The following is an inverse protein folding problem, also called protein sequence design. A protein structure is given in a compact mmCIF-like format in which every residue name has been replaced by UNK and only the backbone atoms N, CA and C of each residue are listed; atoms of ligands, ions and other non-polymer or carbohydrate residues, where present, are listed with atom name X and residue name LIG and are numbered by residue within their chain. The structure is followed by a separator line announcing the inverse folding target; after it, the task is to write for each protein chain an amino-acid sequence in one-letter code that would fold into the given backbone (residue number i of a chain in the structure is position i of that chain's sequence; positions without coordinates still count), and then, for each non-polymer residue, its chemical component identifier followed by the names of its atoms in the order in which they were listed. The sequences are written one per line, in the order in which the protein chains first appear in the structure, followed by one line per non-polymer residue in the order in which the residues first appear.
data_IF_846290815430
#
_entry.id   IF_846290815430
#
_cell.length_a   1.000
_cell.length_b   1.000
_cell.length_c   1.000
_cell.angle_alpha   90.00
_cell.angle_beta   90.00
_cell.angle_gamma   90.00
#
_symmetry.space_group_name_H-M   'P 1'
#
loop_
_entity.id
_entity.type
_entity.pdbx_description
1 polymer ?
#
# COMPACT_ATOMS: atom_id res chain seq x y z
N UNK A 1 -23.24 -5.35 -32.27
CA UNK A 1 -21.75 -4.94 -32.27
C UNK A 1 -21.00 -4.30 -31.07
N UNK A 2 -20.65 -4.53 -29.60
CA UNK A 2 -19.94 -3.45 -29.03
C UNK A 2 -18.61 -2.89 -29.66
N UNK A 3 -18.71 -1.32 -29.71
CA UNK A 3 -16.97 -0.91 -30.24
C UNK A 3 -16.40 -1.83 -28.83
N UNK A 4 -14.85 -2.27 -29.42
CA UNK A 4 -14.29 -2.27 -28.66
C UNK A 4 -13.75 -1.18 -27.69
N UNK A 5 -13.68 -0.99 -26.98
CA UNK A 5 -13.57 0.78 -25.93
C UNK A 5 -12.15 0.87 -25.88
N UNK A 6 -11.86 2.02 -26.32
CA UNK A 6 -10.18 1.91 -26.49
C UNK A 6 -10.27 2.00 -25.23
N UNK A 7 -8.63 0.93 -25.22
CA UNK A 7 -7.93 0.66 -23.58
C UNK A 7 -8.27 2.26 -22.74
N UNK A 8 -8.46 2.18 -21.50
CA UNK A 8 -8.57 3.20 -21.17
C UNK A 8 -6.93 3.79 -20.79
N UNK A 9 -6.93 5.46 -20.40
CA UNK A 9 -5.51 5.86 -20.58
C UNK A 9 -5.13 5.98 -19.14
N UNK A 10 -5.90 5.27 -18.28
CA UNK A 10 -5.48 4.57 -17.02
C UNK A 10 -5.13 3.42 -16.63
N UNK A 11 -3.83 3.79 -15.45
CA UNK A 11 -3.61 2.92 -14.77
C UNK A 11 -3.72 2.64 -13.34
N UNK A 12 -3.39 1.89 -12.65
CA UNK A 12 -3.51 1.88 -11.05
C UNK A 12 -2.21 0.84 -10.64
N UNK A 13 -1.34 1.46 -9.56
CA UNK A 13 -0.28 0.75 -9.22
C UNK A 13 -0.81 0.76 -7.76
N UNK A 14 -0.39 -0.79 -7.36
CA UNK A 14 -1.00 -1.08 -5.95
C UNK A 14 0.19 -1.57 -5.30
N UNK A 15 0.39 -0.52 -4.39
CA UNK A 15 1.54 -0.67 -3.03
C UNK A 15 1.17 -1.42 -1.32
N UNK A 16 1.59 -2.96 -1.94
CA UNK A 16 0.80 -3.98 -0.50
C UNK A 16 1.32 -3.46 0.40
N UNK A 17 0.83 -4.08 1.56
CA UNK A 17 1.02 -3.84 3.05
C UNK A 17 2.42 -4.57 3.15
N UNK A 18 2.49 -4.32 4.84
CA UNK A 18 3.82 -5.26 5.39
C UNK A 18 3.32 -7.32 5.43
N UNK A 19 4.35 -7.57 5.42
CA UNK A 19 4.17 -9.47 5.25
C UNK A 19 3.31 -9.44 4.14
N UNK A 20 2.90 -9.09 3.38
CA UNK A 20 2.06 -9.60 2.06
C UNK A 20 3.12 -9.64 0.89
N UNK A 21 2.68 -10.42 -0.07
CA UNK A 21 2.93 -11.13 -1.09
C UNK A 21 1.84 -10.27 -2.17
N UNK A 22 2.48 -10.45 -3.33
CA UNK A 22 1.10 -9.62 -4.29
C UNK A 22 0.11 -10.66 -4.57
N UNK A 23 0.00 -11.98 -3.98
CA UNK A 23 -0.97 -12.68 -4.48
C UNK A 23 -2.54 -12.15 -3.72
N UNK A 24 -2.43 -12.26 -2.80
CA UNK A 24 -4.14 -11.76 -2.38
C UNK A 24 -4.56 -10.40 -2.97
N UNK A 25 -4.01 -9.62 -3.88
CA UNK A 25 -4.06 -8.65 -4.43
C UNK A 25 -4.75 -8.57 -6.00
N UNK A 26 -4.04 -10.03 -6.09
CA UNK A 26 -4.68 -10.25 -7.92
C UNK A 26 -6.34 -10.28 -8.32
N UNK A 27 -7.15 -11.04 -6.94
CA UNK A 27 -8.31 -10.07 -7.47
C UNK A 27 -8.33 -8.97 -7.68
N UNK A 28 -8.74 -8.16 -7.44
CA UNK A 28 -8.70 -6.80 -7.01
C UNK A 28 -8.14 -6.41 -8.23
N UNK A 29 -7.18 -6.66 -9.34
CA UNK A 29 -6.55 -6.31 -10.14
C UNK A 29 -6.92 -7.09 -11.17
N UNK A 30 -7.37 -8.60 -11.13
CA UNK A 30 -8.08 -8.51 -12.32
C UNK A 30 -9.73 -7.88 -12.35
N UNK A 31 -10.13 -7.48 -10.73
CA UNK A 31 -11.90 -6.97 -11.04
C UNK A 31 -11.41 -5.72 -11.99
N UNK A 32 -10.20 -4.64 -11.52
CA UNK A 32 -9.89 -3.45 -12.32
C UNK A 32 -9.98 -3.83 -13.73
N UNK A 33 -8.88 -4.70 -14.21
CA UNK A 33 -8.71 -4.98 -15.58
C UNK A 33 -10.14 -5.32 -16.52
N UNK A 34 -10.82 -5.96 -15.46
CA UNK A 34 -11.99 -5.81 -15.99
C UNK A 34 -13.61 -4.57 -16.48
N UNK A 35 -12.56 -3.87 -15.92
CA UNK A 35 -13.47 -2.35 -16.10
C UNK A 35 -12.74 -1.64 -17.04
N UNK A 36 -11.65 -2.32 -17.85
CA UNK A 36 -10.63 -1.28 -18.67
C UNK A 36 -9.92 -0.27 -18.09
N UNK A 37 -9.40 -0.93 -16.56
CA UNK A 37 -8.32 -0.03 -15.91
C UNK A 37 -7.00 -0.83 -16.03
N UNK A 38 -5.87 -0.24 -16.28
CA UNK A 38 -4.41 -1.60 -16.35
C UNK A 38 -4.33 -1.41 -14.82
N UNK A 39 -3.64 -2.69 -13.80
CA UNK A 39 -3.38 -2.62 -12.73
C UNK A 39 -2.50 -3.53 -12.54
N UNK A 40 -1.44 -3.21 -11.51
CA UNK A 40 -0.68 -3.80 -11.23
C UNK A 40 -0.12 -3.51 -9.64
N UNK A 41 0.14 -4.61 -9.48
CA UNK A 41 0.81 -4.82 -7.75
C UNK A 41 2.48 -5.89 -7.59
N UNK A 42 3.05 -4.83 -7.69
CA UNK A 42 4.83 -5.25 -7.63
C UNK A 42 4.74 -6.33 -6.45
N UNK A 43 5.81 -6.73 -6.46
CA UNK A 43 6.37 -7.29 -4.93
C UNK A 43 7.25 -6.56 -4.50
N UNK A 44 7.01 -5.92 -3.02
CA UNK A 44 7.75 -4.76 -2.73
C UNK A 44 8.94 -6.05 -1.89
N UNK A 45 10.00 -5.14 -1.71
CA UNK A 45 11.28 -5.55 -1.63
C UNK A 45 11.19 -6.16 0.09
N UNK A 46 10.75 -5.21 0.83
CA UNK A 46 10.82 -5.52 2.46
C UNK A 46 9.99 -6.94 2.54
N UNK A 47 9.21 -7.27 2.36
CA UNK A 47 8.38 -8.47 1.95
C UNK A 47 8.75 -9.62 0.69
N UNK A 48 9.80 -9.36 0.57
CA UNK A 48 10.34 -10.68 -0.72
C UNK A 48 11.10 -11.10 0.16
N UNK A 49 11.29 -12.70 0.35
CA UNK A 49 11.79 -13.73 1.31
C UNK A 49 13.08 -13.80 0.35
N UNK A 50 13.15 -13.83 -0.92
CA UNK A 50 14.27 -13.61 -1.61
C UNK A 50 15.60 -12.42 -1.05
N UNK A 51 15.07 -11.47 -0.58
CA UNK A 51 15.72 -10.60 -0.02
C UNK A 51 16.08 -10.40 1.21
N UNK A 52 15.56 -11.88 2.23
CA UNK A 52 15.21 -11.19 3.75
C UNK A 52 16.12 -11.84 4.03
N UNK A 53 17.03 -12.92 3.67
CA UNK A 53 18.21 -14.09 4.10
C UNK A 53 17.32 -15.38 4.85
N UNK A 54 15.95 -15.65 4.58
CA UNK A 54 15.53 -16.60 5.48
C UNK A 54 15.79 -18.16 4.65
N UNK A 55 16.77 -18.36 3.84
CA UNK A 55 17.39 -19.50 3.64
C UNK A 55 16.17 -20.50 2.55
N UNK A 56 15.36 -21.61 2.92
CA UNK A 56 14.94 -21.56 1.49
C UNK A 56 13.44 -21.03 1.55
N UNK A 57 13.16 -20.14 0.68
CA UNK A 57 11.94 -19.68 0.21
C UNK A 57 10.73 -20.35 0.37
N UNK A 58 10.60 -21.95 0.17
CA UNK A 58 9.48 -22.68 0.67
C UNK A 58 9.81 -22.86 2.08
N UNK A 59 10.59 -22.95 2.62
CA UNK A 59 10.38 -23.38 3.58
C UNK A 59 11.45 -22.35 4.91
N UNK A 60 10.94 -21.31 4.55
CA UNK A 60 11.91 -19.86 5.32
C UNK A 60 12.26 -20.15 7.35
N UNK A 61 13.69 -19.78 7.07
CA UNK A 61 13.53 -19.66 9.02
C UNK A 61 14.20 -17.89 8.84
N UNK A 62 12.61 -17.84 9.99
CA UNK A 62 12.88 -16.19 10.19
C UNK A 62 13.59 -16.00 11.36
N UNK A 63 14.66 -17.01 11.72
CA UNK A 63 15.79 -16.78 13.23
C UNK A 63 17.24 -16.69 12.33
N UNK A 64 17.32 -16.12 11.11
CA UNK A 64 18.30 -15.97 10.68
C UNK A 64 18.68 -14.48 11.09
N UNK A 65 20.04 -14.04 10.82
CA UNK A 65 20.18 -12.37 10.82
C UNK A 65 20.10 -12.00 9.56
N UNK A 66 19.97 -10.31 9.16
CA UNK A 66 19.66 -9.67 8.06
C UNK A 66 20.81 -10.48 7.06
N UNK A 67 21.03 -10.02 5.69
CA UNK A 67 21.79 -10.26 4.97
C UNK A 67 22.54 -9.27 4.58
N UNK A 68 23.94 -9.66 3.98
CA UNK A 68 24.63 -8.52 4.10
C UNK A 68 24.69 -7.04 3.09
N UNK A 69 24.67 -6.19 4.52
CA UNK A 69 24.25 -4.32 4.08
C UNK A 69 22.26 -4.32 4.42
N UNK A 70 22.13 -5.50 5.63
CA UNK A 70 20.81 -5.01 6.01
C UNK A 70 19.78 -5.55 5.48
N UNK A 71 18.39 -5.70 6.14
CA UNK A 71 17.64 -5.75 5.34
C UNK A 71 16.54 -4.71 4.67
N UNK A 72 15.99 -5.04 3.18
CA UNK A 72 15.46 -3.74 2.53
C UNK A 72 14.72 -3.12 3.33
N UNK A 73 14.99 -1.67 2.79
CA UNK A 73 13.81 -0.40 3.91
C UNK A 73 12.87 -0.02 2.74
N UNK A 74 11.60 1.01 3.10
CA UNK A 74 11.52 2.30 2.43
C UNK A 74 11.47 2.45 0.65
N UNK A 75 13.15 2.83 1.00
CA UNK A 75 13.51 2.85 -0.38
C UNK A 75 13.74 2.23 -1.85
N UNK A 76 14.26 0.97 -1.25
CA UNK A 76 13.78 0.06 -1.86
C UNK A 76 12.44 -0.33 -2.39
N UNK A 77 11.41 -0.46 -1.45
CA UNK A 77 10.27 -0.45 -1.94
C UNK A 77 9.38 0.74 -2.83
N UNK A 78 10.28 1.61 -2.91
CA UNK A 78 9.69 3.05 -3.60
C UNK A 78 10.18 2.89 -4.41
N UNK A 79 11.86 2.55 -5.14
CA UNK A 79 12.38 2.00 -6.01
C UNK A 79 11.42 1.31 -6.90
N UNK A 80 10.74 0.37 -6.65
CA UNK A 80 10.57 -0.62 -7.39
C UNK A 80 9.06 0.10 -8.04
N UNK A 81 8.57 0.88 -7.15
CA UNK A 81 7.37 1.25 -7.70
C UNK A 81 7.17 2.23 -8.33
N UNK A 82 8.29 3.28 -8.41
CA UNK A 82 8.83 4.52 -9.42
C UNK A 82 9.16 3.55 -10.71
N UNK A 83 9.85 2.44 -10.97
CA UNK A 83 10.62 2.23 -11.99
C UNK A 83 9.09 1.68 -12.58
N UNK A 84 7.78 1.18 -12.11
CA UNK A 84 6.78 1.14 -12.83
C UNK A 84 5.99 2.10 -13.48
N UNK A 85 6.04 3.18 -12.53
CA UNK A 85 5.30 4.42 -12.51
C UNK A 85 6.27 5.16 -14.05
N UNK A 86 7.68 5.36 -13.95
CA UNK A 86 7.94 5.87 -14.86
C UNK A 86 7.82 4.95 -16.32
N UNK A 87 8.19 3.95 -16.56
CA UNK A 87 7.23 3.21 -17.79
C UNK A 87 5.83 3.12 -18.21
N UNK A 88 5.07 3.32 -17.16
CA UNK A 88 3.35 3.62 -17.38
C UNK A 88 3.41 5.32 -18.08
N UNK A 89 4.00 5.78 -17.47
CA UNK A 89 3.95 7.40 -17.19
C UNK A 89 4.90 7.85 -18.57
N UNK A 90 6.38 7.66 -18.89
CA UNK A 90 6.78 8.25 -20.03
C UNK A 90 6.97 7.72 -20.98
N UNK A 91 6.79 5.96 -21.13
CA UNK A 91 7.19 5.08 -22.22
C UNK A 91 5.40 5.08 -22.80
N UNK A 92 4.26 4.82 -22.03
CA UNK A 92 3.39 4.60 -22.31
C UNK A 92 2.37 6.00 -22.00
N UNK A 93 2.48 6.88 -21.84
CA UNK A 93 2.12 8.11 -21.09
C UNK A 93 0.39 8.07 -21.23
N UNK A 94 0.38 7.26 -19.94
CA UNK A 94 -0.77 6.88 -18.79
C UNK A 94 -1.04 8.21 -17.58
N UNK A 95 -2.16 8.36 -17.62
CA UNK A 95 -2.47 8.71 -16.18
C UNK A 95 -2.63 7.52 -15.34
N UNK A 96 -1.68 7.63 -13.97
CA UNK A 96 -1.78 6.72 -13.16
C UNK A 96 -2.78 7.06 -11.66
N UNK A 97 -3.12 6.66 -11.35
CA UNK A 97 -3.39 6.66 -9.88
C UNK A 97 -2.92 5.61 -8.85
N UNK A 98 -2.01 6.12 -8.13
CA UNK A 98 -1.34 5.12 -6.64
C UNK A 98 -2.18 4.23 -5.73
N UNK A 99 -2.40 3.38 -5.47
CA UNK A 99 -3.08 3.26 -3.93
C UNK A 99 -2.06 2.27 -3.31
N UNK A 100 -2.27 2.61 -2.48
CA UNK A 100 -1.46 2.07 -0.86
C UNK A 100 -2.60 1.51 -0.31
N UNK A 101 -2.14 0.14 0.31
CA UNK A 101 -2.54 -0.24 1.25
C UNK A 101 -2.06 -0.55 2.89
N UNK A 102 -2.79 -0.47 4.03
CA UNK A 102 -1.98 -0.19 5.08
C UNK A 102 -0.53 -0.08 5.01
N UNK A 103 0.46 -0.50 5.45
CA UNK A 103 1.75 0.45 5.06
C UNK A 103 2.60 0.52 3.76
N UNK A 104 1.46 0.03 3.15
CA UNK A 104 1.64 0.53 1.71
C UNK A 104 1.56 2.26 1.07
N UNK A 105 1.04 2.86 2.39
CA UNK A 105 0.56 3.63 1.94
C UNK A 105 1.82 4.74 1.97
N UNK A 106 3.02 4.74 2.98
CA UNK A 106 4.28 5.14 3.11
C UNK A 106 4.47 5.27 1.60
N UNK A 107 4.82 3.97 1.13
CA UNK A 107 5.13 3.46 -0.24
C UNK A 107 4.56 4.61 -1.61
N UNK A 108 3.40 4.28 -1.33
CA UNK A 108 2.46 4.99 -2.54
C UNK A 108 2.76 6.71 -2.35
N UNK A 109 3.14 6.90 -1.52
CA UNK A 109 3.28 8.87 -0.51
C UNK A 109 4.98 8.84 -0.92
N UNK A 110 5.65 8.11 -0.66
CA UNK A 110 7.10 8.76 -1.17
C UNK A 110 7.56 8.16 -2.34
N UNK A 111 6.99 7.09 -3.31
CA UNK A 111 7.36 6.81 -4.81
C UNK A 111 6.16 7.83 -5.77
N UNK A 112 5.26 8.85 -4.94
CA UNK A 112 4.44 9.94 -6.19
C UNK A 112 5.74 11.20 -5.78
N UNK A 113 6.36 11.48 -6.47
CA UNK A 113 7.31 12.41 -6.63
C UNK A 113 7.48 12.90 -7.16
N UNK A 114 7.46 14.28 -7.38
CA UNK A 114 6.89 15.65 -8.17
C UNK A 114 7.15 15.52 -9.66
N UNK A 115 8.41 15.05 -10.44
CA UNK A 115 8.72 14.93 -11.70
C UNK A 115 7.90 13.83 -12.52
N UNK A 116 7.20 12.87 -11.35
CA UNK A 116 5.93 11.94 -11.84
C UNK A 116 4.55 12.64 -12.41
N UNK A 117 4.18 13.33 -11.16
CA UNK A 117 2.87 14.19 -10.89
C UNK A 117 2.39 14.62 -12.08
N UNK A 118 0.88 14.41 -12.60
CA UNK A 118 0.28 14.76 -13.54
C UNK A 118 0.39 16.39 -14.18
N UNK A 119 0.39 16.72 -12.96
CA UNK A 119 0.13 18.71 -13.31
C UNK A 119 1.00 18.86 -13.30
N UNK A 120 2.50 18.70 -12.80
CA UNK A 120 3.88 18.74 -12.89
C UNK A 120 4.48 19.01 -14.37
N UNK A 121 4.13 17.85 -15.10
CA UNK A 121 4.56 16.86 -15.98
C UNK A 121 3.32 17.63 -17.10
N UNK A 122 2.29 17.97 -17.36
CA UNK A 122 1.57 19.04 -18.08
C UNK A 122 1.92 20.49 -17.94
N UNK A 123 2.45 21.40 -16.80
CA UNK A 123 3.45 21.89 -17.15
C UNK A 123 4.43 22.71 -18.36
N UNK A 124 4.81 21.37 -18.27
CA UNK A 124 6.16 21.16 -18.89
C UNK A 124 5.71 20.62 -20.56
N UNK A 125 4.67 20.21 -20.57
CA UNK A 125 3.96 19.72 -22.25
C UNK A 125 4.54 18.20 -22.00
N UNK A 126 4.26 17.26 -20.93
CA UNK A 126 4.90 16.33 -21.41
C UNK A 126 3.21 15.12 -20.49
N UNK A 127 3.29 14.14 -21.35
CA UNK A 127 1.99 13.52 -21.47
C UNK A 127 1.91 12.63 -20.51
N UNK A 128 0.98 12.37 -19.65
CA UNK A 128 0.70 11.25 -18.51
C UNK A 128 0.99 11.47 -17.46
N UNK A 129 1.26 10.90 -16.44
CA UNK A 129 1.52 11.19 -14.67
C UNK A 129 0.77 11.02 -13.85
N UNK A 130 0.85 10.63 -12.40
CA UNK A 130 0.17 10.20 -11.53
C UNK A 130 -0.95 11.52 -11.27
N UNK A 131 -2.43 11.15 -11.29
CA UNK A 131 -3.02 12.03 -10.60
C UNK A 131 -3.70 11.85 -9.73
N UNK A 132 -3.47 11.08 -8.54
CA UNK A 132 -4.09 11.09 -7.21
C UNK A 132 -3.52 9.63 -6.72
N UNK A 133 -3.87 10.03 -5.32
CA UNK A 133 -3.85 8.99 -4.26
C UNK A 133 -4.53 7.94 -3.61
N UNK A 134 -4.81 7.08 -3.53
CA UNK A 134 -5.90 6.60 -3.10
C UNK A 134 -5.05 5.70 -1.81
N UNK A 135 -5.81 5.84 -0.54
CA UNK A 135 -5.48 5.16 0.59
C UNK A 135 -6.48 4.03 0.79
N UNK A 136 -6.17 2.32 1.28
CA UNK A 136 -6.90 1.40 1.29
C UNK A 136 -7.00 1.12 2.77
N UNK A 137 -7.18 1.39 3.88
CA UNK A 137 -6.93 1.35 5.44
C UNK A 137 -5.68 1.67 5.91
N UNK A 138 -4.96 2.83 4.99
CA UNK A 138 -3.55 2.54 5.03
C UNK A 138 -2.95 3.45 6.06
N UNK A 139 -1.76 3.43 6.26
CA UNK A 139 -1.07 4.55 6.99
C UNK A 139 -0.69 6.06 5.80
N UNK A 140 -0.93 6.52 6.93
CA UNK A 140 -0.72 8.25 6.49
C UNK A 140 -0.08 8.36 7.40
N UNK A 141 1.50 8.68 6.90
CA UNK A 141 2.57 9.24 7.74
C UNK A 141 3.00 10.85 7.65
N UNK A 142 3.15 11.33 8.47
CA UNK A 142 3.34 12.70 7.92
C UNK A 142 5.28 12.69 8.08
N UNK A 143 5.53 13.50 6.68
CA UNK A 143 6.97 14.38 6.16
C UNK A 143 7.97 13.92 7.63
N UNK A 144 8.96 13.23 7.76
CA UNK A 144 9.62 13.28 8.78
C UNK A 144 10.14 12.23 9.60
N UNK A 145 8.67 11.42 9.42
CA UNK A 145 8.07 10.26 10.52
C UNK A 145 8.77 8.94 9.39
N UNK A 146 8.81 7.85 10.18
CA UNK A 146 8.80 6.43 9.70
C UNK A 146 7.20 5.75 10.14
N UNK A 147 7.15 4.76 9.59
CA UNK A 147 6.33 4.06 10.12
C UNK A 147 6.54 3.21 11.27
N UNK A 148 7.06 3.06 11.65
CA UNK A 148 8.04 2.73 12.97
C UNK A 148 8.15 3.71 14.25
N UNK A 149 8.44 4.98 14.00
CA UNK A 149 8.85 5.66 14.92
C UNK A 149 6.92 6.60 14.76
N UNK A 150 6.21 6.36 14.06
CA UNK A 150 5.04 6.87 14.03
C UNK A 150 4.05 6.26 14.95
N UNK A 151 4.20 4.89 14.60
CA UNK A 151 3.46 4.10 15.74
C UNK A 151 3.91 3.91 16.89
N UNK A 152 5.08 4.02 17.47
CA UNK A 152 5.89 4.24 18.74
C UNK A 152 5.69 4.72 19.75
N UNK A 153 5.58 4.88 20.89
CA UNK A 153 5.39 6.09 22.10
C UNK A 153 6.88 6.75 21.64
N UNK A 154 6.57 8.17 22.12
CA UNK A 154 7.44 9.01 22.66
C UNK A 154 8.60 8.94 23.71
N UNK A 155 8.17 7.92 24.47
CA UNK A 155 8.83 7.77 25.93
C UNK A 155 10.07 7.06 25.38
N UNK A 156 10.23 6.31 24.18
CA UNK A 156 11.35 5.38 23.84
C UNK A 156 10.84 4.37 24.44
N UNK A 157 9.53 3.60 24.46
CA UNK A 157 9.76 2.51 25.25
C UNK A 157 9.17 1.63 23.53
N UNK A 158 8.91 0.43 23.65
CA UNK A 158 9.03 -0.30 22.37
C UNK A 158 7.36 -1.15 22.84
N UNK A 159 6.94 -1.64 21.87
CA UNK A 159 5.49 -1.55 21.75
C UNK A 159 5.36 -2.28 20.82
N UNK A 160 5.22 -3.68 20.58
CA UNK A 160 4.82 -4.93 19.44
C UNK A 160 3.55 -4.63 19.98
N UNK A 161 2.58 -4.56 18.70
CA UNK A 161 1.19 -5.07 18.42
C UNK A 161 0.63 -6.03 18.29
N UNK A 162 -0.60 -6.92 18.74
CA UNK A 162 -0.89 -7.71 19.65
C UNK A 162 -1.28 -9.02 17.86
N UNK A 163 -1.13 -8.28 16.80
CA UNK A 163 -0.96 -9.11 15.54
C UNK A 163 0.14 -9.43 14.59
N UNK A 164 1.29 -9.07 15.70
CA UNK A 164 2.98 -9.48 15.35
C UNK A 164 3.79 -10.11 16.39
N UNK A 165 4.37 -10.47 15.49
CA UNK A 165 5.80 -11.34 16.73
C UNK A 165 7.14 -10.98 15.56
N UNK A 166 8.37 -10.49 16.72
CA UNK A 166 9.45 -10.71 16.54
C UNK A 166 10.25 -11.95 16.73
N UNK A 167 10.73 -12.37 15.37
CA UNK A 167 11.68 -13.95 16.02
C UNK A 167 13.05 -13.51 16.43
N UNK A 168 14.19 -14.18 16.50
CA UNK A 168 15.40 -14.72 17.33
C UNK A 168 15.75 -13.07 17.52
N UNK A 169 15.97 -12.36 16.81
CA UNK A 169 17.10 -11.16 16.51
C UNK A 169 15.84 -9.77 16.68
N UNK A 170 14.59 -9.90 17.64
CA UNK A 170 13.68 -8.61 17.82
C UNK A 170 13.38 -8.12 16.79
N UNK A 171 13.64 -6.72 17.42
CA UNK A 171 13.32 -5.52 16.20
C UNK A 171 14.43 -5.77 15.02
N UNK A 172 15.76 -5.89 15.10
CA UNK A 172 16.34 -6.12 14.44
C UNK A 172 16.50 -6.77 13.73
N UNK A 173 15.59 -7.92 13.56
CA UNK A 173 15.08 -8.65 13.18
C UNK A 173 13.79 -8.85 12.06
N UNK A 174 13.16 -10.41 11.52
CA UNK A 174 12.39 -10.38 10.81
C UNK A 174 11.02 -10.18 11.95
N UNK A 175 9.84 -9.36 11.65
CA UNK A 175 8.63 -9.60 11.99
C UNK A 175 7.94 -10.78 11.22
N UNK A 176 6.89 -11.22 11.50
CA UNK A 176 5.55 -12.10 11.18
C UNK A 176 4.04 -11.60 11.80
N UNK A 177 3.54 -12.00 10.58
CA UNK A 177 1.68 -12.01 11.56
C UNK A 177 1.31 -13.04 12.54
N UNK A 178 0.64 -12.60 13.33
CA UNK A 178 0.29 -13.45 14.60
C UNK A 178 -1.77 -13.20 13.93
N UNK A 179 -2.27 -14.82 14.19
CA UNK A 179 -3.59 -14.87 14.00
C UNK A 179 -3.73 -14.24 12.57
N UNK A 180 -3.30 -14.28 11.46
CA UNK A 180 -3.80 -13.87 10.41
C UNK A 180 -5.25 -13.83 9.96
N UNK A 181 -5.64 -15.03 9.86
CA UNK A 181 -7.23 -15.47 10.20
C UNK A 181 -8.34 -14.78 10.92
N UNK A 182 -8.20 -13.70 12.02
CA UNK A 182 -8.44 -13.47 13.14
C UNK A 182 -8.47 -11.82 12.43
N UNK A 183 -6.90 -11.20 11.98
CA UNK A 183 -6.76 -9.93 12.23
C UNK A 183 -6.58 -9.23 10.68
N UNK A 184 -6.36 -10.04 9.91
CA UNK A 184 -6.27 -9.75 8.33
C UNK A 184 -7.50 -10.17 7.64
N UNK A 185 -7.74 -11.12 7.80
CA UNK A 185 -8.77 -11.74 6.78
C UNK A 185 -9.99 -12.24 7.76
N UNK A 186 -10.30 -11.70 8.74
CA UNK A 186 -11.38 -12.08 9.62
C UNK A 186 -12.66 -11.75 9.45
N UNK A 187 -13.05 -11.42 7.83
CA UNK A 187 -14.39 -11.20 7.30
C UNK A 187 -14.60 -12.03 6.05
N UNK A 188 -13.77 -12.77 6.07
CA UNK A 188 -13.59 -14.21 4.96
C UNK A 188 -14.13 -14.96 5.76
N UNK A 189 -14.73 -15.80 4.96
CA UNK A 189 -14.87 -17.48 5.14
C UNK A 189 -13.51 -18.18 5.90
N UNK A 190 -13.54 -18.84 6.73
CA UNK A 190 -12.22 -19.81 7.64
C UNK A 190 -11.40 -20.69 6.23
N UNK A 191 -12.16 -21.07 5.28
CA UNK A 191 -11.26 -21.88 3.99
C UNK A 191 -10.33 -20.72 3.32
N UNK A 192 -11.38 -19.58 2.99
CA UNK A 192 -10.63 -18.61 2.42
C UNK A 192 -9.34 -18.01 3.14
N UNK A 193 -9.86 -17.62 4.66
CA UNK A 193 -8.53 -17.10 5.32
C UNK A 193 -7.79 -17.69 5.58
N UNK A 194 -7.41 -19.02 6.19
CA UNK A 194 -6.42 -20.01 6.04
C UNK A 194 -5.62 -20.58 4.90
N UNK A 195 -6.27 -20.33 3.25
CA UNK A 195 -5.52 -19.88 2.46
C UNK A 195 -5.28 -18.54 1.95
N UNK A 196 -5.16 -17.45 2.29
CA UNK A 196 -4.60 -16.08 2.23
C UNK A 196 -3.47 -16.10 3.25
N UNK A 197 -3.97 -16.87 4.47
CA UNK A 197 -2.63 -16.68 5.54
C UNK A 197 -1.96 -17.51 5.51
N UNK A 198 -1.86 -18.29 4.31
CA UNK A 198 -0.23 -18.89 3.63
C UNK A 198 0.38 -18.36 2.71
N UNK A 199 0.13 -17.20 2.42
CA UNK A 199 0.84 -16.21 1.23
C UNK A 199 1.48 -15.67 1.94
N UNK A 200 1.35 -15.23 2.81
CA UNK A 200 1.63 -14.04 4.11
C UNK A 200 3.36 -14.58 4.02
N UNK A 201 4.18 -12.94 4.11
CA UNK A 201 5.61 -13.36 4.13
C UNK A 201 6.03 -12.77 5.47
N UNK A 202 7.49 -12.80 5.49
CA UNK A 202 8.00 -11.67 7.11
C UNK A 202 8.54 -10.46 6.40
N UNK A 203 8.75 -9.77 7.51
CA UNK A 203 9.56 -8.08 7.23
C UNK A 203 10.05 -7.50 8.01
N UNK A 204 11.07 -6.69 8.15
CA UNK A 204 11.67 -5.59 9.08
C UNK A 204 10.81 -4.96 9.57
N UNK A 205 11.29 -4.35 10.40
CA UNK A 205 10.83 -3.13 10.58
C UNK A 205 11.12 -2.15 9.90
N UNK A 206 9.88 -0.78 9.80
CA UNK A 206 9.98 0.03 8.41
C UNK A 206 10.89 1.23 8.76
N UNK A 207 11.16 1.52 9.19
CA UNK A 207 11.96 2.51 9.68
C UNK A 207 12.77 3.62 8.87
N UNK A 208 12.59 4.19 7.74
CA UNK A 208 12.88 4.40 6.73
C UNK A 208 11.93 5.94 7.10
N UNK A 209 12.34 7.46 6.96
CA UNK A 209 11.57 8.86 7.08
C UNK A 209 10.87 8.54 5.83
N UNK A 210 9.59 8.98 5.86
CA UNK A 210 9.18 9.73 4.43
C UNK A 210 9.19 10.73 4.26
N UNK A 211 10.20 11.42 3.02
CA UNK A 211 10.43 12.50 2.77
C UNK A 211 9.89 13.36 1.43
N UNK A 212 9.04 12.50 0.75
CA UNK A 212 7.90 13.11 -0.18
C UNK A 212 6.58 13.45 0.20
N UNK A 213 6.45 15.22 0.15
CA UNK A 213 5.04 15.03 0.45
C UNK A 213 4.26 15.56 -0.42
N UNK A 214 3.76 14.38 -0.64
CA UNK A 214 2.59 13.82 -2.15
C UNK A 214 1.44 14.81 -1.52
N UNK A 215 0.68 14.50 -0.46
CA UNK A 215 -0.30 14.55 0.22
C UNK A 215 -0.53 16.04 -0.12
N UNK A 216 0.03 17.29 -0.18
CA UNK A 216 0.17 18.34 -0.52
C UNK A 216 -0.70 18.53 -1.92
N UNK A 217 0.26 17.71 -2.49
CA UNK A 217 0.75 18.34 -3.94
C UNK A 217 -0.87 17.01 -5.12
N UNK A 218 -0.89 16.08 -4.32
CA UNK A 218 -2.22 15.40 -5.38
C UNK A 218 -3.26 15.27 -4.56
N UNK A 219 -4.42 15.20 -5.54
CA UNK A 219 -5.74 14.91 -5.06
C UNK A 219 -5.53 13.13 -3.88
N UNK A 220 -6.16 13.69 -2.91
CA UNK A 220 -6.17 11.93 -2.00
C UNK A 220 -7.36 11.86 -1.49
N UNK A 221 -7.96 9.96 -1.68
CA UNK A 221 -8.74 9.48 -1.38
C UNK A 221 -8.61 8.42 -0.37
N UNK A 222 -8.98 8.38 1.03
CA UNK A 222 -9.29 7.50 1.92
C UNK A 222 -10.20 6.40 2.16
N UNK A 223 -10.49 5.25 1.90
CA UNK A 223 -11.26 4.30 1.86
C UNK A 223 -10.55 4.01 4.05
N UNK A 224 -11.98 4.20 5.05
CA UNK A 224 -12.14 3.99 6.11
C UNK A 224 -12.67 2.41 6.38
N UNK A 225 -11.93 1.93 7.08
CA UNK A 225 -12.42 -0.07 6.90
C UNK A 225 -12.93 0.09 8.45
N UNK A 226 -14.11 0.53 8.48
CA UNK A 226 -15.41 0.03 9.51
C UNK A 226 -14.98 -1.25 10.34
N UNK A 227 -14.59 -2.58 10.13
CA UNK A 227 -14.52 -3.49 10.43
C UNK A 227 -13.15 -3.46 10.70
N UNK A 228 -12.02 -2.85 10.97
CA UNK A 228 -10.42 -2.95 10.87
C UNK A 228 -9.86 -3.46 12.49
N UNK A 229 -9.53 -4.71 12.23
CA UNK A 229 -8.70 -5.06 13.62
C UNK A 229 -7.29 -5.01 14.07
N UNK A 230 -7.05 -4.46 13.06
CA UNK A 230 -5.47 -4.61 12.37
C UNK A 230 -5.30 -2.66 13.14
N UNK A 231 -5.73 -2.06 11.93
CA UNK A 231 -5.79 -0.56 11.86
C UNK A 231 -7.17 -0.16 12.33
N UNK A 232 -7.61 0.06 13.55
CA UNK A 232 -8.63 0.35 13.86
C UNK A 232 -9.44 1.76 13.36
N UNK A 233 -10.50 1.65 13.17
CA UNK A 233 -10.99 3.25 12.59
C UNK A 233 -10.92 4.60 13.04
N UNK A 234 -10.73 4.27 14.48
CA UNK A 234 -10.30 5.27 14.79
C UNK A 234 -8.66 6.23 14.51
N UNK A 235 -7.69 5.06 14.72
CA UNK A 235 -6.22 5.18 13.82
C UNK A 235 -6.66 5.85 12.53
N UNK A 236 -7.43 5.58 12.00
CA UNK A 236 -7.52 5.70 10.25
C UNK A 236 -8.00 7.10 10.50
N UNK A 237 -9.52 7.72 11.27
CA UNK A 237 -9.73 8.71 11.66
C UNK A 237 -8.73 9.75 12.15
N UNK A 238 -7.87 9.64 12.86
CA UNK A 238 -7.00 10.34 13.85
C UNK A 238 -5.81 10.50 12.52
N UNK A 239 -5.53 9.68 11.43
CA UNK A 239 -4.17 9.92 10.58
C UNK A 239 -5.06 10.68 9.35
N UNK A 240 -6.02 10.58 9.52
CA UNK A 240 -6.97 11.49 8.18
C UNK A 240 -6.76 13.08 8.82
N UNK A 241 -7.45 13.40 10.18
CA UNK A 241 -7.82 14.51 10.56
C UNK A 241 -5.92 15.31 10.56
N UNK A 242 -5.33 14.34 11.50
CA UNK A 242 -4.01 14.78 11.62
C UNK A 242 -3.45 15.38 10.14
N UNK A 243 -3.69 15.40 8.96
CA UNK A 243 -2.82 15.55 7.65
C UNK A 243 -3.88 16.65 7.29
N UNK A 244 -4.99 16.27 7.38
CA UNK A 244 -5.80 17.59 6.45
C UNK A 244 -5.66 18.66 7.30
N UNK A 245 -5.25 18.88 8.36
CA UNK A 245 -4.59 20.07 9.15
C UNK A 245 -3.48 20.85 8.56
N UNK A 246 -2.52 20.17 7.77
CA UNK A 246 -1.37 20.53 7.22
C UNK A 246 -1.59 20.64 5.66
N UNK A 247 -2.20 19.93 5.22
CA UNK A 247 -2.34 19.70 3.31
C UNK A 247 -3.33 20.04 2.59
N UNK A 248 -4.63 19.86 3.48
CA UNK A 248 -5.63 19.62 2.68
C UNK A 248 -7.25 18.46 3.02
N UNK A 249 -7.49 19.08 2.12
CA UNK A 249 -9.15 17.60 2.62
C UNK A 249 -8.88 16.42 1.57
N UNK A 250 -9.05 15.35 2.65
CA UNK A 250 -9.17 13.79 1.55
C UNK A 250 -10.85 13.57 1.27
N UNK A 251 -10.68 13.28 0.20
CA UNK A 251 -12.10 12.46 -0.13
C UNK A 251 -12.29 11.20 0.56
N UNK A 252 -13.62 11.04 1.09
CA UNK A 252 -14.09 10.17 1.96
C UNK A 252 -14.81 9.02 2.07
N UNK A 253 -14.39 7.77 1.79
CA UNK A 253 -15.15 6.23 1.71
C UNK A 253 -15.25 5.85 3.04
N UNK A 254 -16.22 4.93 2.88
CA UNK A 254 -16.44 4.13 4.16
C UNK A 254 -16.78 2.46 3.45
N UNK A 255 -16.53 1.39 4.35
CA UNK A 255 -16.74 -0.05 3.95
C UNK A 255 -17.04 -0.69 5.15
N UNK A 256 -17.77 -1.77 5.64
CA UNK A 256 -18.11 -2.16 6.24
C UNK A 256 -16.82 -3.58 6.69
N UNK A 257 -15.85 -3.51 5.73
CA UNK A 257 -14.70 -4.27 5.77
C UNK A 257 -13.68 -4.84 6.62
N UNK A 258 -13.41 -5.64 6.67
CA UNK A 258 -12.06 -6.02 7.62
C UNK A 258 -11.16 -5.24 7.24
N UNK A 259 -9.65 -5.48 7.62
CA UNK A 259 -8.74 -5.43 7.45
C UNK A 259 -8.29 -5.47 5.46
N UNK A 260 -8.56 -6.84 5.18
CA UNK A 260 -8.44 -6.77 3.35
C UNK A 260 -9.44 -6.48 2.94
N UNK A 261 -10.45 -5.39 2.45
CA UNK A 261 -11.18 -5.48 1.22
C UNK A 261 -11.48 -5.75 0.02
N UNK A 262 -9.73 -5.83 -0.46
CA UNK A 262 -9.60 -6.18 -1.70
C UNK A 262 -9.49 -7.49 -1.39
N UNK A 263 -9.81 -8.16 -0.82
CA UNK A 263 -10.83 -9.54 -1.05
C UNK A 263 -11.90 -9.65 -0.71
N UNK A 264 -12.39 -9.08 0.19
CA UNK A 264 -14.04 -9.42 1.22
C UNK A 264 -15.35 -8.45 0.31
N UNK A 265 -14.52 -7.20 -0.01
CA UNK A 265 -15.22 -6.01 -0.89
C UNK A 265 -14.87 -5.84 -1.66
N UNK A 266 -14.45 -6.42 -2.89
CA UNK A 266 -13.32 -5.75 -3.88
C UNK A 266 -14.25 -5.39 -5.26
N UNK A 267 -15.78 -5.69 -5.66
CA UNK A 267 -16.63 -4.69 -6.54
C UNK A 267 -16.51 -3.25 -5.71
N UNK A 268 -16.91 -3.23 -4.65
CA UNK A 268 -16.92 -2.02 -3.66
C UNK A 268 -15.84 -1.14 -3.97
N UNK A 269 -14.39 -1.66 -3.55
CA UNK A 269 -13.11 -0.68 -3.58
C UNK A 269 -12.96 -0.32 -5.12
N UNK A 270 -13.24 -1.42 -6.36
CA UNK A 270 -13.37 -0.85 -7.91
C UNK A 270 -14.10 0.56 -8.23
N UNK A 271 -15.72 0.19 -7.46
CA UNK A 271 -16.41 1.35 -7.43
C UNK A 271 -15.78 3.07 -6.51
N UNK A 272 -15.63 2.74 -5.90
CA UNK A 272 -14.54 3.53 -5.03
C UNK A 272 -13.25 4.09 -6.17
N UNK A 273 -12.72 3.68 -6.35
CA UNK A 273 -11.55 3.63 -7.45
C UNK A 273 -12.26 4.76 -8.36
N UNK A 274 -13.01 4.34 -9.25
CA UNK A 274 -13.42 4.85 -10.46
C UNK A 274 -14.67 6.19 -10.33
N UNK A 275 -15.41 6.07 -8.95
CA UNK A 275 -15.92 7.35 -8.50
C UNK A 275 -14.89 8.48 -8.27
N UNK A 276 -14.10 7.93 -7.21
CA UNK A 276 -12.80 8.91 -6.90
C UNK A 276 -11.77 9.53 -8.60
N UNK A 277 -11.51 8.94 -8.96
CA UNK A 277 -10.61 8.92 -10.83
C UNK A 277 -11.75 10.10 -11.40
N UNK A 278 -13.05 9.59 -11.33
CA UNK A 278 -14.30 10.73 -12.46
C UNK A 278 -14.13 11.93 -11.45
N UNK A 279 -13.97 12.00 -10.05
CA UNK A 279 -14.41 13.55 -9.24
C UNK A 279 -12.72 13.91 -9.76
N UNK A 280 -11.83 13.23 -9.74
CA UNK A 280 -10.63 14.45 -9.76
C UNK A 280 -10.28 15.25 -11.40
N UNK A 281 -11.09 14.18 -12.18
CA UNK A 281 -11.05 14.80 -13.57
C UNK A 281 -11.85 15.68 -14.09
N UNK A 282 -13.17 15.71 -13.32
CA UNK A 282 -13.95 16.74 -13.63
C UNK A 282 -13.41 18.19 -13.74
#
# INVERSE_FOLDING_TARGET
MAHPSNPSNLAVVLCHGSYHSPAPYLPLVKALKAKGIDAYCPQLPTADLHKLNVGDVNDPNFDLGPPDGGYPQGEEDSAVVMDILRSLIEEQKKKVLVLGFSSGGWVATEASRPELQFKHRQQRGQPGGIIGLFYLGAFIIPVGESVHSFFQPKDGSFVTPPFMRFHKHGGAGLGTMVEPEKYLFGDLDPEEASRWSKTLTAGPILTTKLSNNAYEALPCAYLVLEGDMTLPKEYQHGMIASQELKTGEFTRYHCPAGHSPHLSWTDGVVKTVQEFVEKIEE
#
